data_IF_141699203787
#
_entry.id   IF_141699203787
#
_cell.length_a   1.000
_cell.length_b   1.000
_cell.length_c   1.000
_cell.angle_alpha   90.00
_cell.angle_beta   90.00
_cell.angle_gamma   90.00
#
_symmetry.space_group_name_H-M   'P 1'
#
loop_
_entity.id
_entity.type
_entity.pdbx_description
1 polymer ?
#
# COMPACT_ATOMS: atom_id res chain seq x y z
N UNK A 1 -15.39 9.84 -43.55
CA UNK A 1 -15.80 10.32 -42.29
C UNK A 1 -16.01 12.27 -42.03
N UNK A 2 -17.19 12.62 -41.50
CA UNK A 2 -17.29 13.93 -41.01
C UNK A 2 -15.78 14.25 -40.16
N UNK A 3 -16.01 15.28 -39.82
CA UNK A 3 -15.01 15.64 -38.68
C UNK A 3 -15.96 16.01 -37.45
N UNK A 4 -15.74 15.79 -36.35
CA UNK A 4 -16.56 16.43 -35.11
C UNK A 4 -16.75 18.56 -35.13
N UNK A 5 -15.88 18.92 -36.21
CA UNK A 5 -16.32 20.05 -36.43
C UNK A 5 -16.98 20.69 -37.81
N UNK A 6 -17.35 19.27 -38.56
CA UNK A 6 -18.26 19.72 -39.52
C UNK A 6 -19.96 19.68 -39.18
N UNK A 7 -19.66 18.32 -38.06
CA UNK A 7 -21.51 18.23 -37.51
C UNK A 7 -21.41 19.25 -36.32
N UNK A 8 -20.44 19.84 -35.92
CA UNK A 8 -21.13 21.15 -34.75
C UNK A 8 -20.27 22.53 -34.91
N UNK A 9 -20.91 23.00 -36.19
CA UNK A 9 -20.60 24.55 -36.38
C UNK A 9 -20.61 25.09 -35.03
N UNK A 10 -21.96 25.51 -34.73
CA UNK A 10 -21.70 25.96 -32.74
C UNK A 10 -20.23 26.01 -32.89
N UNK A 11 -19.71 25.30 -31.75
CA UNK A 11 -18.42 25.28 -31.19
C UNK A 11 -17.19 26.15 -32.24
N UNK A 12 -17.20 26.29 -33.63
CA UNK A 12 -16.73 27.29 -34.31
C UNK A 12 -16.77 28.87 -33.87
N UNK A 13 -17.65 28.90 -33.83
CA UNK A 13 -18.56 30.08 -33.98
C UNK A 13 -18.06 30.88 -32.48
N UNK A 14 -18.53 29.91 -31.63
CA UNK A 14 -18.00 29.75 -30.07
C UNK A 14 -15.94 30.44 -29.62
N UNK A 15 -15.65 29.70 -30.64
CA UNK A 15 -14.33 30.14 -31.02
C UNK A 15 -13.75 31.13 -31.15
N UNK A 16 -14.14 31.92 -32.63
CA UNK A 16 -14.01 33.23 -33.16
C UNK A 16 -14.83 33.98 -32.00
N UNK A 17 -15.63 34.42 -31.52
CA UNK A 17 -16.30 34.71 -30.52
C UNK A 17 -15.76 34.93 -29.58
N UNK A 18 -14.85 34.44 -29.00
CA UNK A 18 -13.89 34.02 -27.91
C UNK A 18 -14.86 34.18 -26.85
N UNK A 19 -16.26 33.64 -26.76
CA UNK A 19 -17.04 34.32 -25.36
C UNK A 19 -17.70 32.30 -24.85
N UNK A 20 -16.59 32.06 -24.76
CA UNK A 20 -17.33 30.46 -24.27
C UNK A 20 -18.13 30.32 -23.30
N UNK A 21 -19.25 29.31 -24.01
CA UNK A 21 -20.29 28.87 -22.88
C UNK A 21 -19.93 28.69 -21.11
N UNK A 22 -20.61 29.32 -20.38
CA UNK A 22 -20.32 28.82 -18.89
C UNK A 22 -19.87 27.68 -18.23
N UNK A 23 -18.99 26.92 -18.39
CA UNK A 23 -18.87 25.08 -17.97
C UNK A 23 -20.02 24.54 -16.77
N UNK A 24 -20.47 25.56 -15.97
CA UNK A 24 -21.64 25.06 -15.58
C UNK A 24 -23.12 24.19 -16.35
N UNK A 25 -23.18 24.40 -17.13
CA UNK A 25 -24.11 23.64 -17.23
C UNK A 25 -23.58 23.05 -18.89
N UNK A 26 -23.32 22.14 -18.53
CA UNK A 26 -22.88 20.91 -20.30
C UNK A 26 -23.91 20.22 -20.92
N UNK A 27 -24.78 20.09 -20.10
CA UNK A 27 -26.54 19.28 -21.05
C UNK A 27 -26.99 20.56 -22.02
N UNK A 28 -27.17 21.43 -21.60
CA UNK A 28 -27.78 22.90 -21.83
C UNK A 28 -27.12 23.38 -23.09
N UNK A 29 -25.71 23.11 -23.07
CA UNK A 29 -25.01 23.54 -24.58
C UNK A 29 -24.59 22.57 -24.98
N UNK A 30 -25.10 20.56 -24.95
CA UNK A 30 -25.00 20.11 -25.71
C UNK A 30 -26.42 19.83 -26.64
N UNK A 31 -27.43 19.92 -25.92
CA UNK A 31 -29.04 20.19 -26.26
C UNK A 31 -28.71 21.28 -27.52
N UNK A 32 -28.13 22.95 -27.28
CA UNK A 32 -28.07 23.77 -28.33
C UNK A 32 -27.40 23.34 -29.33
N UNK A 33 -26.31 22.60 -29.81
CA UNK A 33 -25.10 21.82 -30.27
C UNK A 33 -26.20 20.76 -31.35
N UNK A 34 -26.62 20.45 -30.91
CA UNK A 34 -27.34 18.84 -31.36
C UNK A 34 -28.89 19.20 -31.92
N UNK A 35 -29.58 20.18 -31.40
CA UNK A 35 -31.22 20.58 -31.56
C UNK A 35 -31.91 19.34 -31.13
N UNK A 36 -31.49 18.70 -29.91
CA UNK A 36 -31.95 17.39 -29.70
C UNK A 36 -32.74 17.82 -28.22
N UNK A 37 -33.73 17.10 -27.58
CA UNK A 37 -34.84 17.40 -26.68
C UNK A 37 -33.85 17.19 -25.58
N UNK A 38 -33.86 18.38 -24.43
CA UNK A 38 -32.80 17.77 -23.04
C UNK A 38 -33.37 16.24 -22.51
N UNK A 39 -34.06 15.37 -22.39
CA UNK A 39 -34.62 14.39 -21.96
C UNK A 39 -33.71 13.62 -22.99
N UNK A 40 -33.67 13.72 -24.30
CA UNK A 40 -32.70 12.51 -24.83
C UNK A 40 -31.44 12.92 -24.66
N UNK A 41 -31.04 14.07 -24.37
CA UNK A 41 -29.95 14.17 -23.78
C UNK A 41 -29.46 13.66 -22.59
N UNK A 42 -30.35 13.46 -21.81
CA UNK A 42 -29.91 13.12 -20.51
C UNK A 42 -30.09 11.74 -20.51
N UNK A 43 -31.00 11.07 -21.32
CA UNK A 43 -31.04 9.21 -21.56
C UNK A 43 -29.73 9.01 -21.96
N UNK A 44 -29.19 9.81 -22.77
CA UNK A 44 -27.35 9.26 -23.85
C UNK A 44 -26.78 9.31 -22.68
N UNK A 45 -26.55 10.80 -21.77
CA UNK A 45 -25.61 10.78 -20.94
C UNK A 45 -25.52 9.71 -19.73
N UNK A 46 -26.92 9.74 -19.23
CA UNK A 46 -27.18 8.34 -18.52
C UNK A 46 -26.60 6.69 -18.82
N UNK A 47 -27.07 6.58 -20.16
CA UNK A 47 -26.79 5.18 -21.03
C UNK A 47 -25.46 5.15 -20.96
N UNK A 48 -24.66 5.84 -21.33
CA UNK A 48 -22.77 6.41 -21.45
C UNK A 48 -22.15 6.15 -20.06
N UNK A 49 -22.79 6.60 -18.96
CA UNK A 49 -22.34 6.85 -17.57
C UNK A 49 -22.71 5.15 -17.04
N UNK A 50 -23.93 4.70 -17.36
CA UNK A 50 -24.51 3.13 -16.98
C UNK A 50 -23.18 2.33 -17.89
N UNK A 51 -23.33 2.65 -18.85
CA UNK A 51 -22.03 1.70 -19.74
C UNK A 51 -20.86 1.79 -19.46
N UNK A 52 -20.27 3.17 -19.27
CA UNK A 52 -19.04 3.07 -18.41
C UNK A 52 -18.59 2.08 -16.94
N UNK A 53 -19.67 2.74 -16.27
CA UNK A 53 -20.08 1.60 -14.84
C UNK A 53 -19.89 0.25 -15.19
N UNK A 54 -20.45 -0.03 -16.04
CA UNK A 54 -20.31 -1.58 -16.74
C UNK A 54 -19.31 -2.02 -17.34
N UNK A 55 -18.61 -1.32 -17.48
CA UNK A 55 -17.12 -1.86 -18.55
C UNK A 55 -15.99 -1.68 -17.11
N UNK A 56 -16.12 -0.67 -16.18
CA UNK A 56 -15.28 -0.74 -14.87
C UNK A 56 -15.33 -2.15 -14.35
N UNK A 57 -16.76 -2.18 -13.77
CA UNK A 57 -17.13 -3.57 -13.41
C UNK A 57 -16.38 -5.09 -13.98
N UNK A 58 -16.53 -5.04 -14.95
CA UNK A 58 -16.77 -6.36 -15.79
C UNK A 58 -14.98 -6.59 -16.08
N UNK A 59 -13.93 -5.68 -16.08
CA UNK A 59 -12.64 -5.87 -16.07
C UNK A 59 -12.07 -6.24 -14.94
N UNK A 60 -12.35 -6.90 -13.66
CA UNK A 60 -11.60 -7.01 -12.39
C UNK A 60 -12.46 -8.25 -11.82
N UNK A 61 -13.31 -9.29 -11.57
CA UNK A 61 -13.85 -10.39 -11.31
C UNK A 61 -13.65 -12.39 -12.31
N UNK A 62 -12.09 -12.49 -12.09
CA UNK A 62 -11.70 -13.53 -12.44
C UNK A 62 -11.93 -14.85 -10.99
N UNK A 63 -12.24 -13.91 -9.70
CA UNK A 63 -12.54 -14.58 -7.64
C UNK A 63 -13.77 -13.53 -7.67
N UNK A 64 -14.78 -14.83 -7.20
CA UNK A 64 -15.39 -14.52 -6.44
C UNK A 64 -15.17 -13.85 -4.76
N UNK A 65 -16.00 -13.07 -4.13
CA UNK A 65 -15.76 -12.83 -2.42
C UNK A 65 -15.62 -14.15 -1.57
N UNK A 66 -16.12 -14.76 -1.83
CA UNK A 66 -15.33 -16.20 -1.25
C UNK A 66 -14.18 -16.42 -1.74
N UNK A 67 -13.66 -16.41 -3.39
CA UNK A 67 -12.03 -17.20 -3.34
C UNK A 67 -11.57 -15.96 -2.47
N UNK A 68 -11.45 -14.94 -2.86
CA UNK A 68 -11.02 -13.55 -2.13
C UNK A 68 -10.95 -14.10 -0.67
N UNK A 69 -12.03 -14.43 0.14
CA UNK A 69 -11.62 -15.05 1.33
C UNK A 69 -10.84 -16.41 1.69
N UNK A 70 -10.67 -17.27 0.78
CA UNK A 70 -9.78 -18.38 0.55
C UNK A 70 -8.48 -17.62 0.42
N UNK A 71 -8.03 -16.64 -0.76
CA UNK A 71 -6.84 -16.12 -0.82
C UNK A 71 -6.10 -15.72 0.52
N UNK A 72 -7.05 -14.68 1.61
CA UNK A 72 -6.77 -14.55 2.55
C UNK A 72 -6.10 -15.53 3.55
N UNK A 73 -7.46 -16.66 4.02
CA UNK A 73 -7.36 -17.18 4.96
C UNK A 73 -5.31 -18.03 4.42
N UNK A 74 -5.66 -18.87 3.34
CA UNK A 74 -4.16 -19.03 2.36
C UNK A 74 -2.96 -18.63 3.03
N UNK A 75 -3.04 -16.78 2.89
CA UNK A 75 -2.04 -16.01 3.14
C UNK A 75 -1.37 -16.24 5.02
N UNK A 76 -2.68 -16.02 5.39
CA UNK A 76 -2.80 -16.16 7.74
C UNK A 76 -1.53 -17.74 7.77
N UNK A 77 -2.04 -18.53 6.49
CA UNK A 77 -2.12 -19.87 6.69
C UNK A 77 -0.07 -20.21 6.44
N UNK A 78 -0.17 -19.15 5.53
CA UNK A 78 1.25 -19.15 4.87
C UNK A 78 2.49 -18.67 6.07
N UNK A 79 1.90 -18.26 6.89
CA UNK A 79 2.50 -16.97 7.70
C UNK A 79 2.88 -17.19 9.14
N UNK A 80 1.62 -18.45 9.05
CA UNK A 80 1.83 -19.12 10.68
C UNK A 80 2.28 -20.51 10.52
N UNK A 81 2.84 -20.68 9.37
CA UNK A 81 4.04 -22.17 8.90
C UNK A 81 5.03 -21.01 8.72
N UNK A 82 5.63 -19.67 9.22
CA UNK A 82 6.44 -19.62 8.72
C UNK A 82 7.33 -19.41 7.52
N UNK A 83 6.54 -19.46 6.07
CA UNK A 83 7.14 -19.45 4.92
C UNK A 83 6.93 -18.03 4.37
N UNK A 84 7.71 -17.71 3.74
CA UNK A 84 7.61 -16.92 2.78
C UNK A 84 6.45 -17.03 1.91
N UNK A 85 5.95 -15.61 1.86
CA UNK A 85 4.57 -15.57 0.90
C UNK A 85 4.68 -14.98 -0.44
N UNK A 86 5.58 -15.85 -1.24
CA UNK A 86 5.70 -15.22 -2.65
C UNK A 86 4.44 -15.28 -3.47
N UNK A 87 4.28 -14.75 -4.72
CA UNK A 87 2.92 -15.15 -5.76
C UNK A 87 2.94 -16.21 -6.18
N UNK A 88 4.06 -16.90 -6.70
CA UNK A 88 4.39 -18.27 -7.21
C UNK A 88 4.11 -19.47 -6.08
N UNK A 89 4.57 -19.37 -5.01
CA UNK A 89 4.13 -19.75 -3.53
C UNK A 89 2.71 -19.83 -3.04
N UNK A 90 2.23 -18.52 -3.33
CA UNK A 90 0.80 -19.19 -2.95
C UNK A 90 0.12 -18.91 -3.97
N UNK A 91 -0.14 -19.03 -5.62
CA UNK A 91 -0.65 -19.33 -6.57
C UNK A 91 -0.44 -21.37 -6.45
N UNK A 92 0.25 -21.83 -5.97
CA UNK A 92 0.65 -23.44 -6.00
C UNK A 92 -0.16 -23.97 -4.63
N UNK A 93 -0.22 -23.20 -3.91
CA UNK A 93 -1.31 -23.13 -2.12
C UNK A 93 -2.24 -23.13 -2.46
N UNK A 94 -2.81 -22.22 -3.84
CA UNK A 94 -4.24 -21.88 -4.28
C UNK A 94 -4.99 -23.24 -5.40
N UNK A 95 -3.74 -23.67 -5.74
CA UNK A 95 -4.15 -24.95 -6.63
C UNK A 95 -4.43 -26.32 -6.10
N UNK A 96 -4.03 -26.06 -4.59
CA UNK A 96 -4.51 -27.16 -4.15
C UNK A 96 -5.18 -27.19 -2.88
N UNK A 97 -6.15 -26.46 -3.33
CA UNK A 97 -7.12 -25.52 -2.80
C UNK A 97 -8.82 -25.39 -3.87
N UNK A 98 -8.43 -26.09 -5.04
CA UNK A 98 -9.19 -26.12 -6.36
C UNK A 98 -9.18 -24.59 -6.85
N UNK A 99 -8.19 -23.52 -6.50
CA UNK A 99 -8.27 -22.58 -7.52
C UNK A 99 -7.11 -22.13 -8.31
N UNK A 100 -7.28 -22.67 -9.10
CA UNK A 100 -6.77 -22.56 -10.82
C UNK A 100 -6.75 -20.93 -11.37
N UNK A 101 -5.58 -20.39 -10.82
CA UNK A 101 -5.55 -18.66 -11.64
C UNK A 101 -4.08 -17.97 -11.94
N UNK A 102 -3.68 -17.70 -12.60
CA UNK A 102 -2.89 -16.82 -13.14
C UNK A 102 -1.81 -16.02 -11.62
N UNK A 103 -0.54 -16.24 -11.66
CA UNK A 103 -0.15 -15.27 -10.88
C UNK A 103 -0.21 -14.07 -11.13
N UNK A 104 -0.58 -13.29 -12.06
CA UNK A 104 -1.19 -12.03 -12.46
C UNK A 104 -2.41 -12.13 -11.61
N UNK A 105 -3.70 -12.81 -11.65
CA UNK A 105 -4.86 -12.75 -11.33
C UNK A 105 -4.51 -12.73 -9.78
N UNK A 106 -3.78 -13.46 -8.81
CA UNK A 106 -3.14 -13.39 -7.61
C UNK A 106 -2.63 -12.34 -7.16
N UNK A 107 -1.48 -11.89 -8.01
CA UNK A 107 -1.15 -10.70 -7.09
C UNK A 107 -2.56 -9.19 -7.59
N UNK A 108 -3.02 -9.21 -8.28
CA UNK A 108 -4.15 -8.26 -8.05
C UNK A 108 -5.01 -8.51 -7.26
N UNK A 109 -5.40 -9.68 -6.80
CA UNK A 109 -6.55 -9.93 -5.85
C UNK A 109 -5.83 -9.71 -4.77
N UNK A 110 -4.43 -10.07 -4.38
CA UNK A 110 -3.67 -9.84 -3.31
C UNK A 110 -3.49 -8.18 -2.78
N UNK A 111 -3.63 -7.60 -3.74
CA UNK A 111 -2.89 -6.10 -4.07
C UNK A 111 -4.84 -5.65 -3.40
N UNK A 112 -5.73 -6.34 -4.04
CA UNK A 112 -7.00 -5.54 -4.07
C UNK A 112 -7.89 -6.07 -2.16
N UNK A 113 -7.24 -6.92 -1.71
CA UNK A 113 -7.44 -7.62 -0.57
C UNK A 113 -6.68 -6.45 0.58
N UNK A 114 -5.91 -5.23 0.23
CA UNK A 114 -4.89 -4.16 0.79
C UNK A 114 -3.90 -5.50 1.49
N UNK A 115 -3.22 -5.87 0.84
CA UNK A 115 -2.08 -6.26 0.98
C UNK A 115 -0.88 -5.96 0.21
N UNK A 116 0.00 -5.04 0.91
CA UNK A 116 1.14 -4.94 0.61
C UNK A 116 2.67 -5.87 0.36
N UNK A 117 3.36 -5.33 -0.04
CA UNK A 117 5.17 -6.13 -0.32
C UNK A 117 5.76 -5.10 0.36
N UNK A 118 6.27 -5.41 1.48
CA UNK A 118 7.75 -5.07 1.72
C UNK A 118 8.86 -5.53 1.87
N UNK A 119 9.58 -4.59 1.17
CA UNK A 119 11.30 -5.33 1.39
C UNK A 119 11.79 -4.97 2.60
N UNK A 120 12.41 -6.29 2.98
CA UNK A 120 12.88 -5.77 4.16
C UNK A 120 14.33 -5.94 4.46
N UNK A 121 14.50 -4.52 4.23
CA UNK A 121 15.76 -4.28 4.39
C UNK A 121 16.50 -3.81 5.90
N UNK A 122 15.63 -4.20 7.37
CA UNK A 122 16.59 -4.40 8.43
C UNK A 122 15.15 -5.21 8.81
N UNK A 123 15.56 -6.52 9.49
CA UNK A 123 14.73 -7.49 10.68
C UNK A 123 13.80 -6.77 11.36
N UNK A 124 13.97 -5.44 11.60
CA UNK A 124 13.27 -4.65 12.56
C UNK A 124 12.20 -3.79 12.26
N UNK A 125 12.00 -3.80 10.66
CA UNK A 125 10.08 -3.00 10.10
C UNK A 125 9.71 -3.87 10.30
N UNK A 126 9.46 -5.34 9.98
CA UNK A 126 7.92 -5.74 10.08
C UNK A 126 8.15 -6.49 11.59
N UNK A 127 7.68 -5.84 12.70
CA UNK A 127 7.54 -6.27 14.10
C UNK A 127 5.73 -7.16 14.09
N UNK A 128 5.76 -8.04 13.76
CA UNK A 128 4.70 -8.67 13.84
C UNK A 128 4.71 -9.65 15.29
N UNK A 129 4.05 -8.99 16.55
CA UNK A 129 3.63 -9.10 17.89
C UNK A 129 3.66 -11.01 17.90
N UNK A 130 4.67 -11.50 18.43
CA UNK A 130 4.19 -13.02 18.87
C UNK A 130 3.28 -12.84 19.71
N UNK A 131 1.95 -14.39 19.65
CA UNK A 131 0.90 -14.51 20.25
C UNK A 131 0.72 -14.14 21.86
N UNK A 132 2.28 -14.82 22.38
CA UNK A 132 2.61 -14.70 23.54
C UNK A 132 2.77 -12.90 24.46
N UNK A 133 3.29 -12.71 23.78
CA UNK A 133 3.63 -11.09 23.74
C UNK A 133 2.26 -9.78 23.53
N UNK A 134 1.02 -10.80 22.66
CA UNK A 134 0.09 -10.52 22.64
C UNK A 134 -0.90 -10.47 23.86
N UNK A 135 -0.70 -11.93 24.48
CA UNK A 135 -1.44 -12.32 25.25
C UNK A 135 -1.00 -11.47 26.28
N UNK A 136 0.01 -11.15 26.81
CA UNK A 136 0.32 -10.37 27.96
C UNK A 136 0.14 -8.89 28.03
N UNK A 137 0.18 -7.87 26.91
CA UNK A 137 -0.25 -7.20 26.63
C UNK A 137 -1.71 -6.81 27.00
N UNK A 138 -2.64 -8.03 26.65
CA UNK A 138 -3.97 -7.79 26.71
C UNK A 138 -4.11 -8.21 28.05
N UNK A 139 -3.62 -8.85 28.92
CA UNK A 139 -3.52 -9.20 30.25
C UNK A 139 -2.97 -7.71 30.91
N UNK A 140 -2.43 -7.44 30.84
CA UNK A 140 -2.04 -6.12 31.29
C UNK A 140 -2.89 -4.73 30.78
N UNK A 141 -3.20 -4.59 29.86
CA UNK A 141 -4.21 -3.79 29.51
C UNK A 141 -5.46 -3.88 30.44
N UNK A 142 -6.23 -4.86 30.54
CA UNK A 142 -7.55 -5.18 31.29
C UNK A 142 -6.85 -5.30 32.78
N UNK A 143 -5.57 -5.35 33.30
CA UNK A 143 -5.29 -4.98 34.95
C UNK A 143 -5.49 -3.30 34.90
N UNK A 144 -4.76 -2.86 33.90
CA UNK A 144 -4.83 -1.16 34.10
C UNK A 144 -5.92 -0.74 33.99
N UNK A 145 -6.59 -1.09 33.35
CA UNK A 145 -8.29 -0.61 33.14
C UNK A 145 -9.01 -1.03 34.48
N UNK A 146 -8.62 -2.05 34.76
CA UNK A 146 -9.62 -2.17 36.50
C UNK A 146 -8.90 -1.13 37.85
N UNK A 147 -7.51 -0.89 37.74
CA UNK A 147 -6.65 -0.47 38.87
C UNK A 147 -7.20 0.89 38.45
N UNK A 148 -7.19 1.41 37.60
CA UNK A 148 -8.08 3.44 36.69
C UNK A 148 -8.89 3.39 37.55
N UNK A 149 -10.12 1.89 37.38
CA UNK A 149 -11.97 2.14 37.91
C UNK A 149 -11.69 1.89 39.14
N UNK A 150 -10.87 1.51 39.93
CA UNK A 150 -10.09 1.92 41.46
C UNK A 150 -9.64 3.00 41.80
N UNK A 151 -9.46 3.87 41.30
CA UNK A 151 -9.09 5.23 41.50
C UNK A 151 -7.91 5.12 41.87
N UNK A 152 -6.74 4.15 41.98
CA UNK A 152 -5.63 4.12 41.93
C UNK A 152 -4.34 4.93 41.17
N UNK A 153 -3.50 5.70 41.90
CA UNK A 153 -2.33 5.52 40.97
C UNK A 153 -1.43 5.28 40.57
N UNK A 154 -1.08 5.30 38.72
CA UNK A 154 -0.69 4.59 38.11
C UNK A 154 0.58 5.26 37.92
N UNK A 155 1.83 5.29 38.02
CA UNK A 155 3.43 5.34 37.65
C UNK A 155 3.72 4.94 36.74
N UNK A 156 4.30 5.33 36.00
CA UNK A 156 5.33 4.48 34.72
C UNK A 156 6.86 5.33 34.89
N UNK A 157 7.46 4.03 34.81
CA UNK A 157 9.15 4.02 35.16
C UNK A 157 9.92 3.37 33.72
N UNK A 158 10.83 4.57 33.02
CA UNK A 158 11.07 4.04 32.03
C UNK A 158 12.41 4.13 32.33
N UNK A 159 13.08 2.91 31.64
CA UNK A 159 14.93 3.42 32.08
C UNK A 159 15.44 3.49 30.26
N UNK A 160 15.67 5.03 29.89
CA UNK A 160 16.62 5.14 28.82
C UNK A 160 17.77 5.16 28.70
N UNK A 161 18.66 3.73 28.00
CA UNK A 161 20.03 3.57 28.05
C UNK A 161 20.64 4.89 27.88
N UNK A 162 21.65 5.86 28.00
CA UNK A 162 22.24 6.88 27.43
C UNK A 162 23.20 6.77 26.59
N UNK A 163 23.58 5.91 26.31
CA UNK A 163 25.01 5.26 25.90
C UNK A 163 24.84 4.71 24.16
N UNK A 164 23.54 4.70 23.71
CA UNK A 164 23.19 4.03 22.65
C UNK A 164 23.97 4.99 21.44
N UNK A 165 23.61 6.34 21.44
CA UNK A 165 24.33 7.21 20.46
C UNK A 165 25.90 7.58 20.65
N UNK A 166 26.47 7.29 21.70
CA UNK A 166 27.83 7.44 21.90
C UNK A 166 28.71 6.50 20.61
N UNK A 167 27.90 6.07 19.81
CA UNK A 167 28.81 5.23 18.65
C UNK A 167 28.97 6.49 17.77
N UNK A 168 30.94 6.67 17.93
CA UNK A 168 31.31 7.68 16.80
C UNK A 168 31.44 7.01 15.63
N UNK A 169 30.27 7.55 14.03
CA UNK A 169 30.67 6.53 12.48
C UNK A 169 31.70 6.34 12.12
N UNK A 170 33.05 7.13 12.50
CA UNK A 170 34.28 7.25 11.88
C UNK A 170 35.35 7.82 12.78
N UNK A 171 36.33 7.80 12.61
CA UNK A 171 37.53 7.64 13.19
C UNK A 171 38.32 8.03 12.27
N UNK A 172 40.07 8.88 12.82
CA UNK A 172 40.66 9.69 12.14
C UNK A 172 42.12 8.58 12.20
N UNK A 173 41.95 7.75 11.49
CA UNK A 173 43.01 6.44 11.55
C UNK A 173 43.93 6.82 10.03
N UNK A 174 45.33 6.48 10.49
CA UNK A 174 46.61 6.40 9.43
C UNK A 174 46.48 5.68 8.61
N UNK A 175 46.18 5.42 7.47
CA UNK A 175 45.62 4.33 6.54
C UNK A 175 47.02 4.56 5.36
N UNK A 176 47.63 3.44 5.13
CA UNK A 176 48.84 3.62 4.12
C UNK A 176 47.37 3.25 2.98
N UNK A 177 48.65 3.77 1.67
CA UNK A 177 47.97 3.96 0.83
C UNK A 177 47.07 2.30 -0.06
N UNK A 178 47.65 1.50 0.68
CA UNK A 178 47.34 0.01 -0.29
C UNK A 178 46.59 -0.95 0.45
N UNK A 179 45.83 0.14 1.58
CA UNK A 179 44.64 -1.37 2.13
C UNK A 179 43.71 -0.67 2.20
N UNK A 180 42.50 -1.19 1.33
CA UNK A 180 41.53 -1.28 0.85
C UNK A 180 40.53 -2.58 2.29
N UNK A 181 41.09 -2.99 3.17
CA UNK A 181 39.94 -3.59 3.81
C UNK A 181 39.14 -3.08 4.28
N UNK A 182 37.93 -2.59 4.07
CA UNK A 182 36.76 -2.08 4.59
C UNK A 182 36.36 -2.49 6.11
N UNK A 183 36.78 -1.87 7.19
CA UNK A 183 36.88 -1.29 8.30
C UNK A 183 35.78 -1.53 8.67
N UNK A 184 35.03 -2.96 9.00
CA UNK A 184 34.02 -3.36 9.71
C UNK A 184 33.47 -3.32 11.11
N UNK A 185 32.86 -2.35 12.12
CA UNK A 185 33.32 -1.94 13.37
C UNK A 185 32.55 -3.21 14.16
N UNK A 186 33.26 -4.04 14.70
CA UNK A 186 33.09 -5.25 15.30
C UNK A 186 32.44 -4.30 16.54
N UNK A 187 31.55 -3.79 17.07
CA UNK A 187 30.84 -3.41 18.50
C UNK A 187 30.76 -4.49 19.59
N UNK A 188 31.40 -4.78 20.33
CA UNK A 188 31.23 -4.44 21.66
C UNK A 188 32.04 -5.04 22.64
N UNK A 189 32.27 -4.13 23.45
CA UNK A 189 32.98 -4.23 24.88
C UNK A 189 34.39 -4.45 24.64
N UNK A 190 35.35 -4.03 23.73
CA UNK A 190 36.59 -3.98 23.73
C UNK A 190 37.16 -2.90 23.96
N UNK A 191 38.07 -2.04 25.11
CA UNK A 191 38.57 -1.01 24.43
C UNK A 191 39.78 -1.12 22.97
N UNK A 192 39.42 0.31 22.42
CA UNK A 192 40.35 0.50 21.47
C UNK A 192 41.87 -0.09 21.52
N UNK A 193 41.78 -0.69 20.94
CA UNK A 193 43.24 -1.32 20.78
C UNK A 193 44.27 -0.54 20.01
N UNK A 194 45.03 0.73 19.91
CA UNK A 194 46.08 1.43 19.59
C UNK A 194 47.04 0.75 18.65
N UNK A 195 47.40 0.59 17.96
CA UNK A 195 48.75 0.06 17.14
C UNK A 195 49.91 0.67 17.72
N UNK A 196 50.62 -0.06 18.30
CA UNK A 196 51.84 1.33 18.85
C UNK A 196 52.78 1.66 17.35
N UNK A 197 52.55 1.98 16.65
CA UNK A 197 53.78 2.41 15.93
C UNK A 197 55.29 2.56 15.88
N UNK A 198 55.83 1.46 15.64
CA UNK A 198 57.01 1.89 14.87
C UNK A 198 57.43 2.41 13.35
#
# INVERSE_FOLDING_TARGET
KRTIKENFPVFLTEKEKNKPWAIQNPIKRLVKATDASDDAVQDVVKAVHKAAVQKTVKKNQKLDDFDKGVVRRTIYDLHKKSQSVTMPSLQQALKKKDIDVSISTVSRTVRLLGFRFYKNASSRRFVSEREDIVLLRMAYLRKIRKFRQQGRHIVYLDETWLNTNHVVKGDWLDVPSTSMSVFEPHCKGTHRKVPSGK
#
